data_IF_454302020604
#
_entry.id   IF_454302020604
#
_cell.length_a   1.000
_cell.length_b   1.000
_cell.length_c   1.000
_cell.angle_alpha   90.00
_cell.angle_beta   90.00
_cell.angle_gamma   90.00
#
_symmetry.space_group_name_H-M   'P 1'
#
loop_
_entity.id
_entity.type
_entity.pdbx_description
1 polymer ?
#
# COMPACT_ATOMS: atom_id res chain seq x y z
N UNK A 1 -19.83 11.12 15.36
CA UNK A 1 -19.83 10.35 14.41
C UNK A 1 -18.67 9.36 15.09
N UNK A 2 -19.22 8.03 14.66
CA UNK A 2 -17.95 7.15 15.18
C UNK A 2 -17.47 5.96 13.71
N UNK A 3 -16.54 5.98 13.71
CA UNK A 3 -15.62 5.30 12.51
C UNK A 3 -14.46 4.48 13.13
N UNK A 4 -14.49 3.23 12.51
CA UNK A 4 -13.97 2.12 13.18
C UNK A 4 -12.98 1.92 11.41
N UNK A 5 -11.46 1.56 11.45
CA UNK A 5 -10.89 1.30 10.17
C UNK A 5 -10.58 -0.45 10.49
N UNK A 6 -10.79 -1.55 9.85
CA UNK A 6 -10.70 -2.64 9.68
C UNK A 6 -10.13 -3.42 8.55
N UNK A 7 -9.39 -4.62 9.13
CA UNK A 7 -9.01 -5.47 10.19
C UNK A 7 -7.77 -5.42 9.56
N UNK A 8 -7.06 -4.53 8.97
CA UNK A 8 -5.69 -4.40 8.56
C UNK A 8 -4.93 -2.96 9.00
N UNK A 9 -3.93 -2.42 9.01
CA UNK A 9 -3.61 -1.72 8.99
C UNK A 9 -2.01 -2.02 7.86
N UNK A 10 -2.68 -1.52 6.92
CA UNK A 10 -1.38 -1.37 5.65
C UNK A 10 -0.32 -0.24 5.56
N UNK A 11 0.73 -0.30 5.67
CA UNK A 11 1.55 0.78 5.32
C UNK A 11 1.28 2.34 6.03
N UNK A 12 0.40 2.42 7.44
CA UNK A 12 0.56 3.04 8.11
C UNK A 12 -0.57 3.78 7.72
N UNK A 13 -1.39 3.74 6.43
CA UNK A 13 -2.55 4.65 6.10
C UNK A 13 -3.78 4.80 6.92
N UNK A 14 -4.33 3.42 7.17
CA UNK A 14 -5.18 3.48 7.77
C UNK A 14 -5.62 4.20 9.50
N UNK A 15 -4.20 4.36 10.07
CA UNK A 15 -3.63 4.85 11.32
C UNK A 15 -3.86 6.10 11.36
N UNK A 16 -2.50 6.60 10.25
CA UNK A 16 -2.64 7.68 9.96
C UNK A 16 -4.51 8.57 9.61
N UNK A 17 -5.05 8.38 8.67
CA UNK A 17 -6.12 8.69 8.19
C UNK A 17 -7.37 8.87 9.58
N UNK A 18 -7.27 7.36 10.40
CA UNK A 18 -7.70 7.73 11.56
C UNK A 18 -7.50 9.43 12.39
N UNK A 19 -6.09 9.12 12.79
CA UNK A 19 -5.62 10.08 13.15
C UNK A 19 -6.42 11.37 12.96
N UNK A 20 -6.45 11.47 12.21
CA UNK A 20 -6.47 13.26 11.11
C UNK A 20 -7.84 12.84 11.55
N UNK A 21 -9.06 12.11 11.07
CA UNK A 21 -10.45 11.86 11.16
C UNK A 21 -10.53 12.60 12.53
N UNK A 22 -10.20 12.25 13.90
CA UNK A 22 -10.29 12.51 15.45
C UNK A 22 -9.63 14.12 15.28
N UNK A 23 -9.01 14.34 14.67
CA UNK A 23 -8.43 15.65 14.68
C UNK A 23 -9.54 17.09 13.97
N UNK A 24 -9.96 16.28 13.35
CA UNK A 24 -11.42 16.57 12.33
C UNK A 24 -12.86 16.68 13.15
N UNK A 25 -12.76 16.43 14.78
CA UNK A 25 -13.68 16.35 15.65
C UNK A 25 -14.29 15.22 15.64
N UNK A 26 -14.44 13.72 14.69
CA UNK A 26 -14.69 12.69 14.25
C UNK A 26 -14.12 11.68 15.45
N UNK A 27 -14.70 10.21 16.27
CA UNK A 27 -14.13 9.49 16.93
C UNK A 27 -13.81 8.28 15.57
N UNK A 28 -12.47 8.57 15.53
CA UNK A 28 -12.53 6.97 14.98
C UNK A 28 -11.18 6.31 15.39
N UNK A 29 -11.08 5.08 14.84
CA UNK A 29 -10.53 3.85 15.79
C UNK A 29 -9.63 3.10 14.47
N UNK A 30 -8.46 2.14 14.68
CA UNK A 30 -8.07 1.58 13.98
C UNK A 30 -7.77 0.30 14.66
N UNK A 31 -8.63 -0.88 14.30
CA UNK A 31 -8.27 -2.22 14.80
C UNK A 31 -7.97 -3.05 14.16
N UNK A 32 -7.20 -4.03 14.57
CA UNK A 32 -6.21 -5.27 13.54
C UNK A 32 -6.73 -6.58 14.37
N UNK A 33 -6.88 -7.66 12.86
CA UNK A 33 -6.36 -8.93 13.83
C UNK A 33 -6.03 -9.24 14.24
N UNK A 34 -4.52 -9.18 13.55
CA UNK A 34 -3.36 -9.38 14.16
C UNK A 34 -2.06 -7.75 13.75
N UNK A 35 -0.80 -8.24 14.46
CA UNK A 35 0.03 -7.35 13.98
C UNK A 35 0.92 -7.57 12.99
N UNK A 36 1.15 -7.18 12.53
CA UNK A 36 1.63 -6.73 10.87
C UNK A 36 3.33 -7.00 11.65
N UNK A 37 4.31 -7.32 10.66
CA UNK A 37 5.64 -7.51 10.98
C UNK A 37 6.18 -6.39 11.13
N UNK A 38 5.72 -5.20 10.90
CA UNK A 38 6.21 -3.69 10.30
C UNK A 38 5.81 -2.88 12.34
N UNK A 39 5.66 -3.70 12.33
CA UNK A 39 4.66 -3.02 13.77
C UNK A 39 3.75 -1.96 13.98
N UNK A 40 3.09 -1.56 12.68
CA UNK A 40 2.40 -0.46 12.52
C UNK A 40 0.93 -0.42 14.13
N UNK A 41 1.44 0.53 15.16
CA UNK A 41 0.22 0.62 15.46
C UNK A 41 -1.16 0.94 15.28
N UNK A 42 -1.89 0.34 16.28
CA UNK A 42 -3.43 -0.04 16.23
C UNK A 42 -4.28 0.49 17.77
N UNK A 43 -5.02 0.87 17.69
CA UNK A 43 -5.89 1.25 18.77
C UNK A 43 -6.23 0.29 19.61
N UNK A 44 -6.73 -0.56 18.75
CA UNK A 44 -7.25 -2.40 19.07
C UNK A 44 -6.39 -3.81 18.29
N UNK A 45 -5.81 -4.67 18.98
CA UNK A 45 -5.20 -5.72 18.46
C UNK A 45 -6.35 -6.92 18.78
N UNK A 46 -7.27 -7.46 17.87
CA UNK A 46 -8.24 -8.72 18.20
C UNK A 46 -7.74 -9.83 18.66
N UNK A 47 -6.37 -10.35 18.19
CA UNK A 47 -6.55 -11.79 18.18
C UNK A 47 -4.67 -11.48 18.31
N UNK A 48 -4.05 -12.32 19.78
CA UNK A 48 -2.84 -12.75 19.98
C UNK A 48 -2.10 -14.09 18.99
N UNK A 49 -0.84 -14.03 18.65
CA UNK A 49 -0.20 -14.42 17.48
C UNK A 49 -0.22 -16.05 18.89
N UNK A 50 -0.82 -16.42 19.85
CA UNK A 50 -1.27 -17.39 20.60
C UNK A 50 -1.95 -18.36 20.60
N UNK A 51 -3.34 -17.64 19.69
CA UNK A 51 -4.35 -17.47 19.77
C UNK A 51 -4.93 -18.88 18.98
N UNK A 52 -5.50 -20.23 19.33
CA UNK A 52 -5.75 -21.02 18.24
C UNK A 52 -6.36 -20.95 17.34
N UNK A 53 -7.48 -21.50 16.26
CA UNK A 53 -8.46 -21.03 15.57
C UNK A 53 -9.91 -20.60 15.85
N UNK A 54 -9.94 -21.72 16.95
CA UNK A 54 -11.56 -20.97 17.08
C UNK A 54 -11.75 -19.97 18.28
N UNK A 55 -10.31 -19.80 19.09
CA UNK A 55 -10.21 -18.30 19.75
C UNK A 55 -10.00 -17.21 19.04
N UNK A 56 -9.51 -17.59 17.76
CA UNK A 56 -9.70 -16.04 16.53
C UNK A 56 -11.28 -15.97 16.25
N UNK A 57 -11.39 -17.24 15.87
CA UNK A 57 -12.92 -17.07 15.53
C UNK A 57 -13.93 -16.21 16.57
N UNK A 58 -13.86 -16.53 18.63
CA UNK A 58 -14.85 -16.28 18.95
C UNK A 58 -14.05 -14.69 19.08
N UNK A 59 -12.98 -14.69 19.35
CA UNK A 59 -12.50 -12.69 19.43
C UNK A 59 -12.77 -12.02 18.14
N UNK A 60 -12.81 -12.56 17.12
CA UNK A 60 -13.71 -12.12 15.85
C UNK A 60 -15.33 -11.87 15.99
N UNK A 61 -16.00 -12.64 16.24
CA UNK A 61 -17.41 -12.62 16.77
C UNK A 61 -17.54 -11.52 18.02
N UNK A 62 -16.91 -11.55 19.17
CA UNK A 62 -17.04 -10.82 20.07
C UNK A 62 -16.42 -9.50 19.54
N UNK A 63 -15.82 -8.84 18.69
CA UNK A 63 -15.66 -8.12 18.34
C UNK A 63 -16.17 -7.45 17.00
N UNK A 64 -17.01 -8.62 16.39
CA UNK A 64 -18.00 -7.70 15.38
C UNK A 64 -19.02 -7.42 16.57
N UNK A 65 -19.65 -7.68 17.47
CA UNK A 65 -20.66 -6.84 18.30
C UNK A 65 -20.43 -5.29 18.44
N UNK A 66 -19.13 -4.85 18.47
CA UNK A 66 -18.45 -3.85 19.11
C UNK A 66 -18.41 -3.14 17.53
N UNK A 67 -18.09 -3.52 16.68
CA UNK A 67 -17.89 -2.80 15.65
C UNK A 67 -19.89 -2.31 15.06
N UNK A 68 -20.89 -3.18 15.68
CA UNK A 68 -21.44 -2.86 14.78
C UNK A 68 -22.27 -1.12 15.82
N UNK A 69 -21.47 -1.00 16.53
CA UNK A 69 -21.95 1.00 17.45
C UNK A 69 -21.38 1.80 16.78
N UNK A 70 -20.51 1.52 15.42
CA UNK A 70 -19.84 2.57 14.32
C UNK A 70 -20.76 2.61 13.64
N UNK A 71 -20.70 4.05 13.24
CA UNK A 71 -21.63 4.42 12.05
C UNK A 71 -21.32 4.60 10.86
N UNK A 72 -19.69 4.18 10.52
CA UNK A 72 -18.49 4.27 9.63
C UNK A 72 -17.54 2.77 9.64
N UNK A 73 -17.59 2.04 8.78
CA UNK A 73 -17.16 1.00 8.29
C UNK A 73 -16.05 1.11 7.23
N UNK A 74 -14.74 1.39 8.21
CA UNK A 74 -13.77 1.15 6.65
C UNK A 74 -12.64 0.21 6.23
N UNK A 75 -13.14 -1.03 5.58
CA UNK A 75 -12.35 -2.08 5.22
C UNK A 75 -11.17 -1.70 4.63
N UNK A 76 -9.65 -1.95 5.05
CA UNK A 76 -8.84 -2.11 4.64
C UNK A 76 -8.39 -3.42 3.53
N UNK A 77 -7.66 -3.04 3.14
CA UNK A 77 -6.70 -4.43 2.45
C UNK A 77 -7.86 -5.09 1.29
N UNK A 78 -9.49 -4.60 0.77
CA UNK A 78 -10.49 -5.35 0.23
C UNK A 78 -10.62 -6.54 1.39
N UNK A 79 -10.80 -6.24 2.42
CA UNK A 79 -11.53 -7.74 3.10
C UNK A 79 -12.22 -7.10 4.62
N UNK A 80 -13.08 -7.79 4.84
CA UNK A 80 -13.88 -7.58 6.48
C UNK A 80 -13.02 -8.50 7.20
N UNK A 81 -13.64 -8.91 8.62
CA UNK A 81 -13.31 -9.54 9.62
C UNK A 81 -13.36 -11.06 9.22
N UNK A 82 -14.16 -11.27 8.54
CA UNK A 82 -14.38 -12.83 7.56
C UNK A 82 -14.18 -12.64 5.72
N UNK A 83 -13.51 -13.63 6.10
CA UNK A 83 -13.29 -13.95 4.30
C UNK A 83 -14.56 -14.40 3.30
N UNK A 84 -14.93 -13.57 2.42
CA UNK A 84 -16.18 -14.11 1.23
C UNK A 84 -15.68 -15.31 0.90
N UNK A 85 -14.32 -15.55 0.19
CA UNK A 85 -13.95 -16.64 -0.79
C UNK A 85 -12.44 -17.18 0.36
N UNK A 86 -11.92 -18.37 0.18
CA UNK A 86 -10.77 -19.07 0.07
C UNK A 86 -10.10 -19.62 -1.06
N UNK A 87 -8.94 -19.86 -1.10
CA UNK A 87 -8.37 -20.65 -2.10
C UNK A 87 -8.88 -21.91 -1.70
N UNK A 88 -9.43 -22.86 -2.50
CA UNK A 88 -9.60 -24.55 -2.15
C UNK A 88 -8.38 -25.12 -2.49
N UNK A 89 -7.78 -25.71 -1.52
CA UNK A 89 -6.35 -26.62 -1.76
C UNK A 89 -7.50 -28.06 -2.67
N UNK A 90 -6.98 -28.31 -3.22
CA UNK A 90 -7.50 -29.96 -3.96
C UNK A 90 -8.60 -30.42 -2.36
N UNK A 91 -9.31 -30.94 -3.11
CA UNK A 91 -10.24 -31.42 -1.65
C UNK A 91 -10.31 -32.46 -1.84
N UNK A 92 -10.12 -33.35 -0.66
CA UNK A 92 -9.54 -34.82 -0.19
C UNK A 92 -10.99 -35.18 0.82
N UNK A 93 -11.67 -36.00 0.53
CA UNK A 93 -12.88 -36.57 1.45
C UNK A 93 -12.50 -37.60 1.69
N UNK A 94 -11.29 -38.18 2.20
CA UNK A 94 -10.83 -39.53 2.72
C UNK A 94 -9.77 -38.14 3.88
N UNK A 95 -9.04 -36.94 3.83
CA UNK A 95 -8.68 -35.99 4.38
C UNK A 95 -9.44 -35.64 5.63
N UNK A 96 -9.74 -35.99 6.84
CA UNK A 96 -9.88 -35.01 7.81
C UNK A 96 -9.65 -34.01 7.84
N UNK A 97 -8.38 -33.41 7.82
CA UNK A 97 -7.87 -31.96 7.85
C UNK A 97 -8.38 -31.44 6.40
N UNK A 98 -8.43 -31.72 5.72
CA UNK A 98 -9.57 -31.51 4.41
C UNK A 98 -10.88 -30.84 4.64
N UNK A 99 -11.82 -31.53 5.05
CA UNK A 99 -12.86 -31.70 5.68
C UNK A 99 -12.98 -30.30 6.64
N UNK A 100 -12.42 -30.39 7.29
CA UNK A 100 -12.43 -29.16 8.79
C UNK A 100 -11.84 -28.22 7.80
N UNK A 101 -10.96 -28.08 7.26
CA UNK A 101 -10.75 -26.73 6.16
C UNK A 101 -12.14 -26.13 5.27
N UNK A 102 -12.38 -27.70 4.63
CA UNK A 102 -13.61 -27.03 4.26
C UNK A 102 -15.03 -26.72 4.89
N UNK A 103 -15.48 -27.00 5.88
CA UNK A 103 -16.24 -26.58 6.91
C UNK A 103 -15.67 -25.06 7.20
N UNK A 104 -14.49 -24.90 7.90
CA UNK A 104 -14.03 -23.40 8.03
C UNK A 104 -14.53 -22.47 6.93
N UNK A 105 -14.34 -23.09 5.54
CA UNK A 105 -14.55 -21.92 4.38
C UNK A 105 -15.87 -21.43 4.53
N UNK A 106 -16.92 -22.88 4.52
CA UNK A 106 -18.21 -22.55 4.67
C UNK A 106 -18.76 -21.44 5.78
N UNK A 107 -17.92 -21.51 6.89
CA UNK A 107 -18.26 -20.71 7.52
C UNK A 107 -17.96 -19.48 7.84
N UNK A 108 -16.75 -19.34 7.35
CA UNK A 108 -16.43 -17.83 6.88
C UNK A 108 -16.99 -17.08 6.06
N UNK A 109 -17.74 -17.98 4.91
CA UNK A 109 -18.35 -17.41 3.89
C UNK A 109 -19.77 -17.16 4.16
N UNK A 110 -20.04 -17.87 5.28
CA UNK A 110 -21.28 -17.57 5.92
C UNK A 110 -21.31 -16.34 6.80
N UNK A 111 -20.19 -16.08 7.82
CA UNK A 111 -19.81 -15.50 8.60
C UNK A 111 -19.67 -13.79 7.32
N UNK A 112 -19.16 -13.62 7.02
CA UNK A 112 -18.56 -12.41 5.93
C UNK A 112 -20.29 -11.82 5.20
N UNK A 113 -20.99 -12.41 5.33
CA UNK A 113 -22.63 -12.03 4.54
C UNK A 113 -23.55 -11.78 6.16
N UNK A 114 -22.99 -12.65 6.92
CA UNK A 114 -23.95 -11.97 8.44
C UNK A 114 -23.03 -10.42 8.66
N UNK A 115 -21.62 -10.54 8.80
CA UNK A 115 -20.84 -9.24 9.18
C UNK A 115 -21.87 -8.01 8.18
N UNK A 116 -21.37 -8.19 6.80
CA UNK A 116 -21.99 -6.76 6.03
C UNK A 116 -23.77 -6.70 5.96
N UNK A 117 -24.43 -7.95 5.64
CA UNK A 117 -25.70 -7.98 6.18
C UNK A 117 -25.84 -7.31 7.40
N UNK A 118 -25.53 -7.71 8.25
CA UNK A 118 -25.90 -6.57 9.48
C UNK A 118 -25.63 -5.09 9.38
N UNK A 119 -24.73 -5.02 9.18
CA UNK A 119 -23.73 -3.37 9.08
C UNK A 119 -25.14 -2.65 7.96
N UNK A 120 -25.25 -3.21 6.80
CA UNK A 120 -26.43 -2.72 6.18
C UNK A 120 -27.68 -2.75 6.55
N UNK A 121 -28.52 -3.78 7.59
CA UNK A 121 -29.63 -3.68 7.95
C UNK A 121 -29.42 -2.81 9.36
N UNK A 122 -28.51 -2.13 9.83
CA UNK A 122 -28.09 -1.41 10.42
C UNK A 122 -27.72 -0.06 9.85
N UNK A 123 -28.06 -0.10 8.69
CA UNK A 123 -27.59 1.56 7.57
C UNK A 123 -26.35 2.01 8.08
N UNK A 124 -25.38 1.07 8.07
CA UNK A 124 -23.60 1.52 8.47
C UNK A 124 -23.43 1.99 7.09
N UNK A 125 -22.78 2.69 6.86
CA UNK A 125 -21.65 3.39 5.94
C UNK A 125 -20.59 2.48 5.81
N UNK A 126 -20.49 1.89 4.39
CA UNK A 126 -19.12 0.80 4.20
C UNK A 126 -18.24 1.27 3.25
N UNK A 127 -17.22 1.50 3.82
CA UNK A 127 -15.82 2.19 2.76
C UNK A 127 -15.21 1.11 3.08
N UNK A 128 -14.57 0.88 1.43
CA UNK A 128 -13.31 -0.40 0.85
C UNK A 128 -11.92 0.65 0.31
N UNK A 129 -11.13 0.01 0.89
CA UNK A 129 -9.76 0.68 0.29
C UNK A 129 -9.02 -0.37 -0.16
N UNK A 130 -8.38 -0.34 -1.78
CA UNK A 130 -7.70 -1.66 -2.16
C UNK A 130 -5.99 -0.81 -2.01
N UNK A 131 -5.35 -1.49 -1.89
CA UNK A 131 -3.97 -0.64 -1.20
C UNK A 131 -2.80 -1.79 -2.46
N UNK A 132 -3.12 -2.74 -3.23
CA UNK A 132 -2.27 -3.11 -3.97
C UNK A 132 -2.40 -4.82 -4.11
N UNK A 133 -2.09 -5.68 -3.92
CA UNK A 133 -1.57 -7.43 -4.22
C UNK A 133 -3.25 -7.87 -3.39
N UNK A 134 -3.93 -6.91 -3.17
CA UNK A 134 -5.49 -7.26 -2.43
C UNK A 134 -6.35 -6.94 -3.75
N UNK A 135 -5.93 -6.62 -4.61
CA UNK A 135 -6.94 -6.13 -6.26
C UNK A 135 -6.23 -6.66 -7.06
N UNK A 136 -4.74 -6.62 -7.02
CA UNK A 136 -4.04 -6.28 -8.27
C UNK A 136 -4.18 -8.01 -8.66
N UNK A 137 -4.89 -8.13 -10.16
CA UNK A 137 -4.89 -9.48 -10.72
C UNK A 137 -3.84 -9.84 -11.78
N UNK A 138 -2.85 -11.00 -11.76
CA UNK A 138 -1.57 -11.39 -12.57
C UNK A 138 -1.93 -11.65 -13.84
N UNK A 139 -3.52 -12.36 -13.85
CA UNK A 139 -3.91 -12.80 -15.20
C UNK A 139 -3.83 -11.20 -16.28
N UNK A 140 -4.71 -10.17 -16.02
CA UNK A 140 -5.47 -9.12 -16.27
C UNK A 140 -3.56 -8.19 -16.70
N UNK A 141 -2.99 -7.74 -15.36
CA UNK A 141 -1.66 -7.80 -15.53
C UNK A 141 -0.03 -8.29 -17.03
N UNK A 142 -0.74 -9.43 -17.14
CA UNK A 142 -0.12 -10.60 -17.58
C UNK A 142 -0.46 -10.25 -19.61
N UNK A 143 -1.90 -10.12 -19.20
CA UNK A 143 -2.30 -9.57 -20.97
C UNK A 143 -2.23 -8.42 -21.33
N UNK A 144 -2.35 -7.18 -20.24
CA UNK A 144 -2.14 -6.11 -21.00
C UNK A 144 -0.95 -4.65 -20.50
N UNK A 145 -0.16 -5.49 -19.43
CA UNK A 145 1.04 -4.51 -19.48
C UNK A 145 2.34 -5.20 -19.88
N UNK A 146 3.07 -4.68 -20.47
CA UNK A 146 4.32 -4.72 -20.97
C UNK A 146 5.20 -5.10 -19.75
N UNK A 147 5.32 -3.98 -18.80
CA UNK A 147 6.14 -3.59 -17.41
C UNK A 147 5.38 -4.57 -16.34
N UNK A 148 5.67 -5.48 -15.63
CA UNK A 148 4.65 -5.93 -14.91
C UNK A 148 5.44 -6.72 -13.68
N UNK A 149 4.78 -6.47 -12.40
CA UNK A 149 5.36 -7.51 -11.20
C UNK A 149 5.84 -8.80 -11.49
N UNK A 150 7.19 -9.39 -11.18
CA UNK A 150 7.15 -10.72 -11.41
C UNK A 150 7.10 -11.04 -10.55
N UNK A 151 5.92 -12.18 -10.91
CA UNK A 151 5.67 -13.26 -9.48
C UNK A 151 5.84 -14.12 -10.29
N UNK A 152 7.00 -15.11 -8.96
CA UNK A 152 6.98 -16.11 -9.06
C UNK A 152 5.78 -17.06 -9.21
N UNK A 153 5.57 -18.24 -10.33
CA UNK A 153 4.39 -19.19 -10.36
C UNK A 153 4.22 -19.90 -9.09
N UNK A 154 4.92 -20.00 -7.86
CA UNK A 154 5.00 -20.74 -6.76
C UNK A 154 4.44 -19.53 -5.46
N UNK A 155 4.48 -18.34 -5.72
CA UNK A 155 4.10 -17.64 -4.82
C UNK A 155 2.39 -17.26 -5.03
N UNK A 156 1.70 -17.66 -3.56
CA UNK A 156 0.41 -17.05 -3.26
C UNK A 156 -0.06 -16.20 -4.25
N UNK A 157 0.83 -14.75 -4.03
CA UNK A 157 0.46 -14.09 -5.13
C UNK A 157 0.59 -13.96 -6.88
N UNK A 158 1.21 -14.66 -7.29
CA UNK A 158 1.17 -15.45 -9.10
C UNK A 158 0.82 -16.12 -9.42
N UNK A 159 -0.52 -16.90 -8.66
CA UNK A 159 -1.48 -17.73 -8.93
C UNK A 159 -2.74 -17.23 -9.70
N UNK A 160 -2.99 -17.81 -10.39
CA UNK A 160 -4.69 -17.52 -11.45
C UNK A 160 -5.78 -17.69 -10.77
N UNK A 161 -5.52 -18.97 -9.66
CA UNK A 161 -6.32 -18.94 -8.70
C UNK A 161 -7.39 -17.98 -7.95
N UNK A 162 -5.38 -17.35 -6.99
CA UNK A 162 -6.11 -16.25 -6.65
C UNK A 162 -6.54 -14.62 -7.10
N UNK A 163 -6.45 -15.22 -8.21
CA UNK A 163 -7.01 -13.75 -9.19
C UNK A 163 -8.76 -13.93 -9.26
N UNK A 164 -9.03 -15.21 -9.66
CA UNK A 164 -10.68 -15.51 -9.03
C UNK A 164 -11.13 -15.34 -8.18
N UNK A 165 -10.31 -15.06 -6.86
CA UNK A 165 -10.91 -15.02 -5.55
C UNK A 165 -10.84 -13.74 -5.51
N UNK A 166 -10.07 -13.02 -5.84
CA UNK A 166 -10.45 -11.21 -6.23
C UNK A 166 -10.98 -10.88 -6.55
N UNK A 167 -11.51 -11.32 -7.82
CA UNK A 167 -12.47 -10.72 -8.13
C UNK A 167 -14.07 -11.23 -7.79
N UNK A 168 -14.05 -12.23 -7.29
CA UNK A 168 -15.23 -12.61 -6.68
C UNK A 168 -15.17 -11.74 -5.20
N UNK A 169 -13.98 -11.36 -4.51
CA UNK A 169 -14.06 -10.61 -3.39
C UNK A 169 -14.46 -9.53 -3.67
N UNK A 170 -13.89 -8.99 -4.87
CA UNK A 170 -14.60 -7.44 -5.26
C UNK A 170 -15.67 -7.05 -5.66
N UNK A 171 -16.15 -7.99 -6.16
CA UNK A 171 -17.57 -8.11 -6.47
C UNK A 171 -18.51 -8.49 -5.82
N UNK A 172 -18.20 -9.00 -4.77
CA UNK A 172 -19.41 -9.49 -3.24
C UNK A 172 -18.68 -8.15 -2.44
N UNK A 173 -17.58 -7.76 -2.09
CA UNK A 173 -17.61 -5.98 -1.40
C UNK A 173 -18.75 -5.13 -2.11
N UNK A 174 -18.38 -4.73 -3.38
CA UNK A 174 -18.98 -4.17 -4.11
C UNK A 174 -20.28 -3.69 -4.09
N UNK A 175 -21.02 -4.93 -3.87
CA UNK A 175 -22.52 -4.50 -3.04
C UNK A 175 -23.12 -4.01 -2.19
N UNK A 176 -22.18 -4.18 -1.17
CA UNK A 176 -22.12 -3.03 0.45
C UNK A 176 -21.70 -1.64 0.63
N UNK A 177 -20.69 -1.84 -0.67
CA UNK A 177 -19.45 -0.31 -0.45
C UNK A 177 -20.62 0.69 -1.07
N UNK A 178 -20.17 1.71 0.07
CA UNK A 178 -20.92 3.12 -0.08
C UNK A 178 -20.11 4.04 -0.74
N UNK A 179 -18.30 3.50 -0.73
CA UNK A 179 -17.33 4.11 -0.97
C UNK A 179 -16.35 3.44 -1.36
N UNK A 180 -16.04 3.51 -2.54
CA UNK A 180 -14.69 2.16 -2.60
C UNK A 180 -13.19 3.01 -3.46
N UNK A 181 -12.10 3.23 -2.71
CA UNK A 181 -10.93 3.96 -3.23
C UNK A 181 -9.77 2.72 -3.56
N UNK A 182 -8.80 3.44 -4.25
CA UNK A 182 -7.68 2.81 -4.20
C UNK A 182 -6.71 3.89 -4.24
N UNK A 183 -5.41 3.32 -3.64
CA UNK A 183 -4.22 3.82 -3.11
C UNK A 183 -3.31 3.83 -4.78
N UNK A 184 -3.93 2.77 -5.54
CA UNK A 184 -2.69 2.56 -6.69
C UNK A 184 -3.90 2.53 -7.89
N UNK A 185 -3.45 3.38 -8.83
CA UNK A 185 -4.31 3.57 -10.03
C UNK A 185 -4.17 2.37 -11.10
N UNK A 186 -3.14 1.74 -11.23
CA UNK A 186 -3.36 0.06 -11.77
C UNK A 186 -4.41 -0.56 -11.41
N UNK A 187 -5.10 -0.54 -9.91
CA UNK A 187 -6.24 -1.01 -9.84
C UNK A 187 -6.99 -0.95 -10.68
N UNK A 188 -7.69 0.61 -10.98
CA UNK A 188 -8.70 1.01 -11.25
C UNK A 188 -9.35 0.10 -12.32
N UNK A 189 -8.04 -0.89 -13.20
CA UNK A 189 -8.51 -1.39 -14.28
C UNK A 189 -9.15 -2.75 -14.03
N UNK A 190 -9.27 -2.93 -12.85
CA UNK A 190 -9.72 -4.15 -12.07
C UNK A 190 -11.04 -3.97 -10.91
N UNK A 191 -10.96 -2.76 -10.84
CA UNK A 191 -12.17 -2.08 -9.89
C UNK A 191 -13.27 -1.88 -10.23
N UNK A 192 -14.35 -1.84 -9.70
CA UNK A 192 -15.60 -1.24 -10.41
C UNK A 192 -14.78 0.02 -10.24
N UNK A 193 -16.08 0.80 -11.37
CA UNK A 193 -15.87 2.20 -12.09
C UNK A 193 -16.42 3.13 -11.15
N UNK A 194 -16.65 2.42 -10.29
CA UNK A 194 -17.23 4.23 -9.29
C UNK A 194 -15.92 3.72 -8.21
N UNK A 195 -14.79 3.24 -8.41
CA UNK A 195 -13.65 3.06 -7.94
C UNK A 195 -12.97 4.50 -8.08
N UNK A 196 -12.73 5.31 -6.57
CA UNK A 196 -11.87 6.45 -6.96
C UNK A 196 -10.20 6.49 -6.19
N UNK A 197 -9.75 7.00 -6.81
CA UNK A 197 -8.17 6.76 -6.66
C UNK A 197 -8.11 8.00 -5.40
N UNK A 198 -7.42 7.58 -4.85
CA UNK A 198 -6.59 8.58 -3.24
C UNK A 198 -5.25 8.14 -3.28
N UNK A 199 -4.48 9.42 -2.93
CA UNK A 199 -4.04 9.48 -2.40
C UNK A 199 -2.96 8.69 -1.50
N UNK A 200 -1.93 7.87 -1.24
CA UNK A 200 -1.30 7.84 0.06
C UNK A 200 -1.29 8.59 1.65
N UNK A 201 -1.44 8.39 2.68
CA UNK A 201 -1.89 9.39 3.65
C UNK A 201 -1.43 8.35 4.81
N UNK A 202 0.11 7.69 4.49
CA UNK A 202 0.73 6.80 5.68
C UNK A 202 1.59 7.73 6.64
N UNK A 203 1.72 9.00 6.42
CA UNK A 203 2.44 9.66 7.67
C UNK A 203 2.41 10.82 7.66
N UNK A 204 2.69 11.24 8.72
CA UNK A 204 2.29 13.11 8.96
C UNK A 204 3.68 13.77 8.36
N UNK A 205 3.34 14.52 7.59
CA UNK A 205 3.98 15.23 6.57
C UNK A 205 4.94 16.53 7.34
N UNK A 206 3.97 16.93 8.65
CA UNK A 206 4.97 18.11 9.41
C UNK A 206 5.20 17.39 11.04
N UNK A 207 5.72 16.15 10.98
CA UNK A 207 6.47 15.55 11.85
C UNK A 207 7.55 15.40 10.95
N UNK A 208 7.94 15.54 9.40
CA UNK A 208 8.80 14.77 8.97
C UNK A 208 10.10 16.09 8.31
N UNK A 209 11.18 16.70 9.00
CA UNK A 209 11.53 17.71 8.41
C UNK A 209 12.60 17.22 7.35
N UNK A 210 12.99 18.19 6.85
CA UNK A 210 13.74 18.13 5.20
C UNK A 210 14.92 17.94 5.59
N UNK A 211 15.67 16.84 4.74
CA UNK A 211 17.16 16.64 4.78
C UNK A 211 17.99 16.97 3.82
N UNK A 212 18.32 18.41 3.01
CA UNK A 212 18.53 18.49 2.04
C UNK A 212 19.90 18.28 2.11
N UNK A 213 20.72 17.68 1.32
CA UNK A 213 22.30 17.96 0.67
C UNK A 213 22.79 18.51 -0.25
N UNK A 214 22.45 19.59 -1.05
CA UNK A 214 22.82 20.33 -1.72
C UNK A 214 24.61 20.75 -1.44
N UNK A 215 25.10 21.12 -0.46
CA UNK A 215 26.08 21.81 0.10
C UNK A 215 27.36 20.76 0.72
N UNK A 216 26.40 19.58 0.54
CA UNK A 216 27.87 18.34 0.49
C UNK A 216 28.75 18.03 -0.67
N UNK A 217 29.72 18.05 -0.23
CA UNK A 217 30.99 17.53 -1.41
C UNK A 217 31.31 16.22 -1.77
N UNK A 218 30.63 15.49 -0.63
CA UNK A 218 30.70 13.95 -0.84
C UNK A 218 30.44 13.54 -2.04
N UNK A 219 30.06 12.11 -2.57
CA UNK A 219 29.91 11.30 -3.45
C UNK A 219 28.04 11.41 -3.39
N UNK A 220 27.13 10.94 -4.42
CA UNK A 220 25.93 10.78 -4.15
C UNK A 220 25.87 9.47 -3.40
N UNK A 221 24.72 9.66 -2.56
CA UNK A 221 24.07 7.88 -1.62
C UNK A 221 22.82 8.12 -2.44
N UNK A 222 23.31 6.91 -3.07
CA UNK A 222 21.56 6.23 -3.82
C UNK A 222 21.54 5.56 -2.79
N UNK A 223 19.70 5.17 -2.57
CA UNK A 223 19.25 3.73 -1.63
C UNK A 223 18.47 3.54 -2.58
N UNK A 224 18.39 2.38 -1.68
CA UNK A 224 17.13 1.29 -2.34
C UNK A 224 16.44 0.56 -0.66
N UNK A 225 15.28 0.73 -0.74
CA UNK A 225 14.92 -0.11 0.90
C UNK A 225 13.77 -0.96 0.45
N UNK A 226 13.93 -2.24 0.25
CA UNK A 226 12.61 -3.40 -0.60
C UNK A 226 12.30 -3.79 0.59
N UNK A 227 10.92 -4.00 0.84
CA UNK A 227 10.38 -4.99 1.55
C UNK A 227 10.19 -5.99 0.92
N UNK A 228 10.32 -6.59 -0.43
CA UNK A 228 10.40 -7.53 -1.12
C UNK A 228 11.14 -7.18 -2.31
N UNK A 229 12.11 -7.79 -2.49
CA UNK A 229 13.63 -7.51 -3.57
C UNK A 229 13.06 -8.24 -4.70
N UNK A 230 11.71 -9.35 -5.28
CA UNK A 230 11.64 -9.64 -6.25
C UNK A 230 10.46 -8.27 -6.82
N UNK A 231 9.26 -8.01 -6.31
CA UNK A 231 8.47 -6.86 -6.45
C UNK A 231 9.10 -5.88 -7.08
N UNK A 232 10.22 -5.11 -5.77
CA UNK A 232 11.03 -4.12 -6.18
C UNK A 232 11.79 -3.99 -7.24
N UNK A 233 12.56 -4.95 -7.94
CA UNK A 233 13.50 -4.85 -9.13
C UNK A 233 15.11 -5.19 -8.16
N UNK A 234 15.26 -5.31 -7.49
CA UNK A 234 16.53 -5.15 -6.27
C UNK A 234 17.30 -5.62 -7.45
N UNK A 235 17.81 -7.01 -7.97
CA UNK A 235 18.71 -7.09 -8.72
C UNK A 235 19.08 -6.84 -10.21
N UNK A 236 18.16 -5.89 -10.72
CA UNK A 236 18.27 -5.04 -11.25
C UNK A 236 18.85 -3.76 -11.21
N UNK A 237 18.44 -3.04 -10.07
CA UNK A 237 18.88 -2.06 -9.48
C UNK A 237 20.21 -2.21 -8.84
N UNK A 238 20.93 -3.33 -8.50
CA UNK A 238 22.09 -3.45 -7.93
C UNK A 238 23.47 -4.05 -8.80
N UNK A 239 22.37 -4.47 -9.93
CA UNK A 239 23.26 -4.73 -11.62
C UNK A 239 23.67 -3.29 -11.96
N UNK A 240 22.74 -2.85 -12.30
CA UNK A 240 23.13 -1.20 -12.34
C UNK A 240 23.90 -0.17 -12.03
N UNK A 241 23.94 -0.14 -10.72
CA UNK A 241 24.75 0.29 -10.03
C UNK A 241 26.28 -0.54 -9.74
N UNK A 242 26.22 -1.65 -10.13
CA UNK A 242 27.80 -2.14 -9.93
C UNK A 242 28.68 -1.96 -10.92
N UNK A 243 27.24 -1.91 -12.29
CA UNK A 243 27.82 -1.59 -13.81
C UNK A 243 28.74 0.03 -13.94
N UNK A 244 27.88 1.50 -13.44
CA UNK A 244 28.40 2.43 -13.32
C UNK A 244 29.62 2.65 -12.29
N UNK A 245 29.60 2.08 -10.91
CA UNK A 245 31.08 1.80 -10.53
C UNK A 245 32.01 1.62 -11.03
N UNK A 246 31.78 0.30 -12.08
CA UNK A 246 33.00 -0.06 -12.86
C UNK A 246 33.14 0.79 -14.37
N UNK A 247 32.16 1.55 -14.52
CA UNK A 247 32.12 2.97 -15.43
C UNK A 247 33.47 4.39 -14.76
N UNK A 248 33.69 3.71 -13.53
CA UNK A 248 34.48 4.98 -12.86
C UNK A 248 33.27 6.04 -11.86
N UNK A 249 32.20 5.86 -12.26
CA UNK A 249 30.86 6.93 -11.62
C UNK A 249 31.17 6.70 -9.98
N UNK A 250 31.99 7.79 -8.92
CA UNK A 250 31.61 7.73 -7.36
C UNK A 250 30.18 8.02 -7.30
N UNK A 251 29.90 6.86 -6.48
CA UNK A 251 28.86 7.01 -5.59
C UNK A 251 28.39 6.38 -4.47
N UNK A 252 27.87 6.44 -3.29
CA UNK A 252 27.52 5.37 -2.54
C UNK A 252 26.29 4.77 -2.82
N UNK A 253 26.13 3.23 -2.76
CA UNK A 253 24.79 2.33 -3.48
C UNK A 253 24.41 1.85 -1.99
N UNK A 254 23.27 2.26 -1.49
CA UNK A 254 23.07 1.87 -0.03
C UNK A 254 21.77 0.99 0.27
N UNK A 255 21.77 -0.10 0.22
CA UNK A 255 20.58 -1.06 0.32
C UNK A 255 20.03 -1.05 1.82
N UNK A 256 19.08 -0.82 2.34
CA UNK A 256 18.22 -0.60 3.77
C UNK A 256 16.99 -1.63 3.88
N UNK A 257 18.01 -2.87 4.48
CA UNK A 257 17.22 -4.20 4.47
C UNK A 257 17.00 -4.83 6.06
N UNK A 258 16.21 -5.52 6.95
CA UNK A 258 16.40 -5.64 7.83
C UNK A 258 16.26 -5.21 9.29
N UNK A 259 15.98 -3.71 9.09
CA UNK A 259 15.88 -2.71 10.23
C UNK A 259 14.43 -2.43 10.27
N UNK A 260 14.26 -1.90 11.91
CA UNK A 260 13.20 -1.49 12.65
C UNK A 260 13.64 -0.21 11.64
N UNK A 261 11.81 0.67 11.32
CA UNK A 261 11.70 1.65 11.21
C UNK A 261 12.16 2.86 11.73
N UNK A 262 12.59 3.00 13.17
CA UNK A 262 13.29 4.24 13.24
C UNK A 262 14.38 4.23 12.83
N UNK A 263 15.43 3.05 12.93
CA UNK A 263 16.72 2.65 12.13
C UNK A 263 16.78 3.29 10.88
N UNK A 264 15.74 2.75 9.72
CA UNK A 264 15.69 2.58 8.81
C UNK A 264 15.83 4.67 8.38
N UNK A 265 14.61 5.30 8.91
CA UNK A 265 14.58 6.82 9.21
C UNK A 265 15.78 7.71 9.22
N UNK A 266 16.87 7.01 9.94
CA UNK A 266 18.08 7.88 10.31
C UNK A 266 18.81 7.31 8.81
N UNK A 267 18.71 5.62 8.29
CA UNK A 267 19.59 6.11 7.26
C UNK A 267 18.86 7.20 5.84
N UNK A 268 17.56 6.92 5.80
CA UNK A 268 17.06 7.65 5.05
C UNK A 268 17.29 9.36 4.97
N UNK A 269 17.51 10.02 5.60
CA UNK A 269 18.17 11.30 5.91
C UNK A 269 19.33 11.44 6.00
N UNK A 270 20.56 10.64 5.50
CA UNK A 270 21.21 10.92 4.80
C UNK A 270 21.61 10.22 3.36
N UNK A 271 20.62 9.85 2.67
CA UNK A 271 20.39 9.70 1.33
C UNK A 271 20.29 10.61 0.17
N UNK A 272 20.63 11.04 -0.62
CA UNK A 272 20.69 12.36 -1.65
C UNK A 272 19.05 11.67 -2.83
N UNK A 273 19.29 10.52 -2.93
CA UNK A 273 18.00 9.95 -4.19
C UNK A 273 17.43 8.51 -3.20
N UNK A 274 16.61 7.96 -3.62
CA UNK A 274 15.97 6.28 -3.60
C UNK A 274 15.60 6.40 -5.13
N UNK A 275 16.01 4.98 -5.25
CA UNK A 275 15.13 4.14 -6.24
C UNK A 275 14.08 2.91 -5.35
N UNK A 276 12.97 3.45 -5.39
CA UNK A 276 11.73 2.82 -5.09
C UNK A 276 11.27 1.46 -5.96
N UNK A 277 11.06 0.92 -7.12
CA UNK A 277 10.85 -0.13 -7.70
C UNK A 277 10.47 -0.01 -8.81
N UNK A 278 10.36 -0.99 -10.25
CA UNK A 278 10.68 -0.43 -11.39
C UNK A 278 9.07 -1.40 -12.04
N UNK A 279 8.54 -2.43 -10.75
CA UNK A 279 7.36 -2.76 -12.32
C UNK A 279 6.37 -2.69 -11.60
N UNK A 280 5.74 -2.22 -10.72
CA UNK A 280 4.54 -1.97 -10.16
C UNK A 280 3.72 -0.68 -11.03
N UNK A 281 4.26 0.06 -11.67
CA UNK A 281 3.62 1.38 -12.39
C UNK A 281 3.54 2.28 -11.71
N UNK A 282 3.64 2.04 -10.34
CA UNK A 282 3.44 3.34 -9.78
C UNK A 282 4.08 3.13 -8.74
N UNK A 283 4.55 4.62 -7.28
CA UNK A 283 5.42 4.29 -6.57
C UNK A 283 4.88 3.70 -5.17
N UNK A 284 4.84 3.73 -4.19
CA UNK A 284 5.01 3.22 -3.06
C UNK A 284 5.06 4.19 -1.83
N UNK A 285 4.40 3.43 -1.05
CA UNK A 285 4.55 4.62 0.58
C UNK A 285 5.87 5.04 1.00
N UNK A 286 6.78 4.20 0.86
CA UNK A 286 8.37 4.59 1.03
C UNK A 286 8.86 5.52 0.32
N UNK A 287 8.25 5.59 -1.05
CA UNK A 287 8.96 6.75 -2.00
C UNK A 287 8.00 8.37 -1.06
N UNK A 288 6.51 8.27 -0.66
CA UNK A 288 6.50 9.46 0.08
C UNK A 288 7.03 9.75 1.17
N UNK A 289 7.63 9.03 2.01
CA UNK A 289 8.34 9.04 3.48
C UNK A 289 9.48 9.52 2.64
N UNK A 290 10.30 9.38 1.73
CA UNK A 290 11.32 9.97 1.04
C UNK A 290 11.50 11.20 1.00
N UNK A 291 10.57 11.25 -0.03
CA UNK A 291 10.06 12.28 -0.79
C UNK A 291 9.57 13.77 0.38
N UNK A 292 9.26 13.04 1.48
CA UNK A 292 8.79 13.95 2.67
C UNK A 292 10.09 14.44 3.78
N UNK A 293 11.26 13.75 3.53
CA UNK A 293 12.70 14.10 3.70
C UNK A 293 13.37 14.72 2.80
N UNK A 294 13.01 15.52 1.63
CA UNK A 294 12.71 16.12 0.44
C UNK A 294 14.31 15.29 -0.58
N UNK A 295 14.21 14.09 -0.49
CA UNK A 295 14.72 12.87 -1.39
C UNK A 295 13.79 12.87 -2.81
N UNK A 296 14.77 13.43 -3.78
CA UNK A 296 13.99 12.90 -5.09
C UNK A 296 14.07 11.23 -5.45
N UNK A 297 12.99 10.62 -5.46
CA UNK A 297 12.78 9.11 -6.44
C UNK A 297 12.86 9.09 -7.89
N UNK A 298 13.52 7.74 -7.71
CA UNK A 298 13.62 6.87 -9.35
C UNK A 298 12.73 5.94 -8.93
N UNK A 299 11.75 5.87 -10.02
CA UNK A 299 10.35 4.88 -9.63
C UNK A 299 10.04 4.69 -11.28
N UNK A 300 9.83 3.55 -11.70
CA UNK A 300 8.76 3.07 -12.89
C UNK A 300 7.22 3.49 -12.63
N UNK A 301 6.29 4.56 -13.43
CA UNK A 301 5.47 5.03 -13.91
C UNK A 301 4.69 4.84 -15.35
N UNK A 302 3.84 4.00 -14.99
CA UNK A 302 2.90 3.59 -16.06
C UNK A 302 2.07 4.39 -16.76
N UNK A 303 1.98 5.15 -17.83
CA UNK A 303 1.69 6.39 -18.42
C UNK A 303 0.43 6.00 -19.07
N UNK A 304 -0.23 4.74 -19.20
CA UNK A 304 -1.31 4.39 -19.43
C UNK A 304 -2.39 4.24 -17.75
N UNK A 305 -1.75 4.52 -16.76
CA UNK A 305 -2.62 4.18 -15.59
C UNK A 305 -2.72 5.93 -14.91
N UNK A 306 -1.96 7.06 -15.65
CA UNK A 306 -2.23 8.46 -15.57
C UNK A 306 -3.62 9.04 -15.67
N UNK A 307 -4.78 8.25 -16.16
CA UNK A 307 -5.62 8.66 -16.61
C UNK A 307 -6.99 8.30 -15.84
N UNK A 308 -6.58 7.86 -14.63
CA UNK A 308 -7.26 7.63 -13.53
C UNK A 308 -6.81 8.25 -12.15
N UNK A 309 -5.47 9.48 -12.37
CA UNK A 309 -5.52 10.50 -11.30
C UNK A 309 -5.74 11.69 -11.86
N UNK A 310 -5.55 12.88 -10.81
CA UNK A 310 -6.18 14.13 -11.20
C UNK A 310 -4.96 14.87 -11.91
N UNK A 311 -6.01 15.52 -13.23
CA UNK A 311 -4.66 15.93 -14.38
C UNK A 311 -3.65 16.95 -13.69
N UNK A 312 -3.53 17.85 -12.95
CA UNK A 312 -3.30 18.55 -11.88
C UNK A 312 -1.51 17.76 -11.23
N UNK A 313 -2.76 16.48 -10.61
CA UNK A 313 -0.96 15.65 -9.72
C UNK A 313 -0.55 15.04 -11.01
N UNK A 314 -1.18 14.66 -11.96
CA UNK A 314 0.06 13.96 -13.10
C UNK A 314 0.70 14.91 -13.82
N UNK A 315 0.44 15.94 -13.77
CA UNK A 315 1.36 17.24 -14.42
C UNK A 315 2.77 17.69 -13.41
N UNK A 316 2.64 17.43 -11.81
CA UNK A 316 3.43 17.74 -10.61
C UNK A 316 4.08 16.41 -10.43
N UNK A 317 4.11 15.26 -10.78
CA UNK A 317 5.16 14.40 -10.51
C UNK A 317 6.40 14.23 -10.43
N UNK A 318 6.97 14.71 -9.75
CA UNK A 318 8.47 14.87 -9.63
C UNK A 318 9.46 13.51 -9.66
N UNK A 319 9.01 12.85 -10.40
CA UNK A 319 10.15 11.45 -10.32
C UNK A 319 10.71 11.59 -11.35
N UNK A 320 12.07 10.92 -11.06
CA UNK A 320 13.07 10.42 -12.72
C UNK A 320 12.07 9.18 -12.82
N UNK A 321 12.12 9.18 -13.47
CA UNK A 321 11.15 7.72 -14.13
C UNK A 321 11.86 6.88 -15.43
N UNK A 322 11.89 5.54 -14.61
CA UNK A 322 13.02 4.67 -14.87
C UNK A 322 11.93 3.19 -15.34
N UNK A 323 12.15 3.01 -16.33
CA UNK A 323 11.99 1.30 -16.59
C UNK A 323 13.34 0.19 -16.47
N UNK A 324 12.83 -0.93 -16.26
CA UNK A 324 13.62 -2.07 -15.65
C UNK A 324 14.68 -1.83 -16.60
N UNK A 325 14.68 -1.72 -17.84
CA UNK A 325 15.46 -1.43 -19.32
C UNK A 325 16.36 -0.48 -19.21
N UNK A 326 15.90 0.13 -18.63
CA UNK A 326 16.37 2.24 -18.71
C UNK A 326 17.30 2.40 -17.61
N UNK A 327 17.07 1.91 -16.21
CA UNK A 327 17.52 2.03 -14.69
C UNK A 327 19.10 2.49 -14.77
N UNK A 328 19.82 2.10 -15.59
CA UNK A 328 21.40 2.39 -15.70
C UNK A 328 21.30 3.42 -16.55
N UNK A 329 21.11 4.17 -17.02
CA UNK A 329 20.97 5.48 -17.89
C UNK A 329 20.35 6.12 -17.32
N UNK A 330 19.55 5.99 -16.31
CA UNK A 330 19.06 6.85 -15.23
C UNK A 330 19.32 7.44 -14.36
N UNK A 331 20.21 6.35 -13.72
CA UNK A 331 21.13 6.60 -12.50
C UNK A 331 22.45 7.33 -13.13
N UNK A 332 22.89 6.93 -14.38
CA UNK A 332 24.06 7.59 -15.34
C UNK A 332 23.66 8.99 -15.13
N UNK A 333 22.31 9.24 -15.81
CA UNK A 333 21.92 10.86 -16.30
C UNK A 333 22.23 11.53 -14.71
N UNK A 334 21.43 11.27 -13.81
CA UNK A 334 21.72 11.58 -12.44
C UNK A 334 22.74 12.03 -12.16
N UNK A 335 23.80 11.08 -11.98
CA UNK A 335 25.00 11.00 -11.56
C UNK A 335 25.83 12.06 -12.14
N UNK A 336 25.09 12.08 -13.86
CA UNK A 336 26.10 13.83 -14.10
C UNK A 336 25.47 14.68 -13.99
N UNK A 337 24.47 14.71 -13.38
CA UNK A 337 23.20 16.27 -13.15
C UNK A 337 23.68 17.20 -11.80
N UNK A 338 24.22 18.52 -12.43
CA UNK A 338 24.36 19.23 -11.21
C UNK A 338 23.74 19.49 -9.61
N UNK A 339 24.05 18.98 -8.83
CA UNK A 339 23.93 19.11 -7.33
C UNK A 339 22.71 20.39 -7.13
N UNK A 340 23.22 21.28 -7.91
CA UNK A 340 21.80 22.49 -8.02
C UNK A 340 20.55 21.32 -8.50
N UNK A 341 20.08 21.17 -9.54
CA UNK A 341 18.82 20.17 -10.12
C UNK A 341 18.82 18.95 -9.16
N UNK A 342 19.24 18.32 -8.57
CA UNK A 342 19.34 17.51 -7.93
C UNK A 342 18.35 18.09 -6.54
N UNK A 343 18.65 18.92 -6.10
CA UNK A 343 18.48 19.80 -4.99
C UNK A 343 16.97 20.68 -5.66
N UNK A 344 16.56 21.23 -6.44
CA UNK A 344 16.00 21.37 -7.28
C UNK A 344 14.63 20.35 -7.41
N UNK A 345 14.61 19.10 -8.01
CA UNK A 345 14.17 17.87 -7.86
C UNK A 345 14.17 17.47 -6.38
N UNK A 346 14.36 18.17 -5.29
CA UNK A 346 14.35 17.39 -3.92
C UNK A 346 13.05 18.79 -3.30
N UNK A 347 13.31 19.55 -3.55
CA UNK A 347 12.40 20.65 -3.51
C UNK A 347 10.62 20.43 -3.84
N UNK A 348 10.98 20.04 -5.26
CA UNK A 348 9.42 19.60 -5.82
C UNK A 348 9.13 18.25 -5.36
N UNK A 349 9.94 17.38 -4.97
CA UNK A 349 9.72 15.75 -4.42
C UNK A 349 8.56 16.66 -2.87
N UNK A 350 9.01 17.22 -2.23
CA UNK A 350 8.34 18.15 -0.96
C UNK A 350 7.03 18.56 -0.98
N UNK A 351 7.04 19.38 -2.16
CA UNK A 351 6.34 20.01 -2.55
C UNK A 351 4.99 19.30 -2.97
N UNK A 352 5.08 18.21 -3.73
CA UNK A 352 4.61 17.27 -4.15
C UNK A 352 3.64 16.45 -3.05
N UNK A 353 4.98 15.53 -2.13
CA UNK A 353 3.76 15.44 -1.15
C UNK A 353 3.02 16.17 -0.11
N UNK A 354 3.38 17.50 0.00
CA UNK A 354 3.18 18.61 0.84
C UNK A 354 1.28 18.55 0.05
N UNK A 355 1.04 18.94 -0.89
CA UNK A 355 -0.16 18.78 -1.69
C UNK A 355 -0.59 17.67 -1.73
N UNK A 356 -0.19 16.60 -1.90
CA UNK A 356 -1.22 15.51 -2.59
C UNK A 356 -0.97 14.20 -1.31
N UNK A 357 0.16 14.29 -0.21
CA UNK A 357 -0.55 13.22 0.25
C UNK A 357 -0.27 13.84 1.90
N UNK A 358 -0.85 14.90 2.33
CA UNK A 358 -1.45 15.43 3.23
C UNK A 358 -2.09 14.38 3.80
N UNK A 359 -2.08 14.44 5.23
CA UNK A 359 -3.37 12.90 5.81
C UNK A 359 -4.37 13.61 6.26
N UNK A 360 -4.21 15.36 6.30
CA UNK A 360 -5.40 15.93 7.01
C UNK A 360 -6.17 16.61 5.69
N UNK A 361 -5.59 16.49 4.59
CA UNK A 361 -6.70 16.62 3.51
C UNK A 361 -7.37 15.61 2.34
N UNK A 362 -6.53 14.28 2.62
CA UNK A 362 -7.28 12.88 2.58
C UNK A 362 -8.23 12.68 3.58
N UNK A 363 -8.10 13.04 4.68
CA UNK A 363 -9.13 12.61 5.87
C UNK A 363 -10.22 13.46 5.44
N UNK A 364 -9.96 15.04 5.53
CA UNK A 364 -11.11 15.95 4.79
C UNK A 364 -11.91 15.66 3.68
N UNK A 365 -11.75 14.67 2.42
CA UNK A 365 -12.05 14.05 1.48
C UNK A 365 -12.85 13.06 2.08
N UNK A 366 -12.52 12.46 3.15
CA UNK A 366 -13.07 10.96 3.45
C UNK A 366 -14.31 11.84 4.20
N UNK A 367 -14.26 12.52 5.29
CA UNK A 367 -15.21 13.30 5.85
C UNK A 367 -16.51 13.84 5.07
N UNK A 368 -15.80 14.15 4.05
CA UNK A 368 -16.83 14.90 2.88
C UNK A 368 -17.71 13.85 2.62
N UNK A 369 -17.20 12.67 2.17
CA UNK A 369 -17.42 11.46 1.87
C UNK A 369 -18.39 10.80 2.59
N UNK A 370 -18.17 10.98 3.68
CA UNK A 370 -19.00 10.18 4.63
C UNK A 370 -20.15 11.09 5.05
N UNK A 371 -20.24 12.12 4.49
CA UNK A 371 -21.65 12.91 4.96
C UNK A 371 -22.51 12.85 3.78
N UNK A 372 -22.18 12.43 2.53
CA UNK A 372 -22.93 12.57 1.73
C UNK A 372 -23.57 11.06 1.67
#
# INVERSE_FOLDING_TARGET
MKIIHLPLNIGGNPQQTSKCLNELGLDSQTWVIAKNYLNYQADKIICSPKDNRIMVEIKKFAALRYVLIFDVVIFNGGRSLYKPFNATSNFNFFNLESILKALFYIYSWFMARVELGLLKLLRKKIFIFYQGSDARQNDFCNKNFKIKIPYENHSKTGNFKYDEIKRKSINFYSKYASRIYSLNPDLLHVLPSSTEFLPYSNIDIRKWDTFYTQKSKRPLRIGHAPTNQGLKGTSLIKKAAKRLQNKGFEFEFVVVEDLSFNKAVEIYKTLDILVDQLFAGWYGGLAVELMSLGKPVVTYIREDDLKFIPQEMKQELPFFKAEPETIEKVLEQILNLPRAQIFESAIASRKFVEKWHDPRKIAKKIKVDISS
#
